data_IF_582420532098
#
_entry.id   IF_582420532098
#
_cell.length_a   1.000
_cell.length_b   1.000
_cell.length_c   1.000
_cell.angle_alpha   90.00
_cell.angle_beta   90.00
_cell.angle_gamma   90.00
#
_symmetry.space_group_name_H-M   'P 1'
#
loop_
_entity.id
_entity.type
_entity.pdbx_description
1 polymer ?
#
# COMPACT_ATOMS: atom_id res chain seq x y z
N UNK A 1 -11.18 8.61 20.59
CA UNK A 1 -9.49 8.49 20.68
C UNK A 1 -8.91 7.36 20.52
N UNK A 2 -9.33 6.19 19.48
CA UNK A 2 -8.88 4.98 19.47
C UNK A 2 -9.03 4.59 18.09
N UNK A 3 -9.09 5.07 16.86
CA UNK A 3 -9.98 4.85 15.55
C UNK A 3 -9.00 4.95 14.92
N UNK A 4 -7.86 4.74 15.00
CA UNK A 4 -6.93 4.92 14.11
C UNK A 4 -5.64 3.93 13.91
N UNK A 5 -5.26 2.74 14.47
CA UNK A 5 -4.28 1.70 13.95
C UNK A 5 -5.06 0.45 13.10
N UNK A 6 -6.11 0.33 13.80
CA UNK A 6 -7.03 -0.91 13.70
C UNK A 6 -7.32 -0.81 12.10
N UNK A 7 -8.43 0.28 11.92
CA UNK A 7 -8.65 1.00 10.46
C UNK A 7 -7.49 0.97 9.89
N UNK A 8 -5.84 1.49 9.64
CA UNK A 8 -5.28 1.26 8.89
C UNK A 8 -4.63 0.58 8.36
N UNK A 9 -4.45 -1.05 9.19
CA UNK A 9 -3.81 -2.09 9.12
C UNK A 9 -4.85 -2.90 8.29
N UNK A 10 -6.12 -2.69 8.19
CA UNK A 10 -7.32 -3.64 7.19
C UNK A 10 -7.38 -2.63 6.34
N UNK A 11 -7.33 -1.51 5.79
CA UNK A 11 -6.89 -0.45 4.81
C UNK A 11 -5.59 -1.06 4.05
N UNK A 12 -4.73 -1.35 4.23
CA UNK A 12 -3.07 -1.91 4.07
C UNK A 12 -3.33 -3.28 3.75
N UNK A 13 -3.77 -4.24 4.32
CA UNK A 13 -3.99 -5.12 3.76
C UNK A 13 -4.71 -6.01 2.64
N UNK A 14 -6.12 -4.59 2.61
CA UNK A 14 -6.99 -4.67 1.34
C UNK A 14 -6.02 -4.28 0.06
N UNK A 15 -5.37 -3.40 0.23
CA UNK A 15 -4.56 -3.19 -0.92
C UNK A 15 -3.40 -4.08 -1.11
N UNK A 16 -3.31 -4.39 -0.20
CA UNK A 16 -1.64 -5.63 -0.48
C UNK A 16 -2.74 -6.77 -1.09
N UNK A 17 -3.74 -7.46 -0.98
CA UNK A 17 -4.85 -7.97 -2.13
C UNK A 17 -5.49 -7.75 -3.18
N UNK A 18 -5.19 -6.55 -3.26
CA UNK A 18 -5.67 -5.67 -4.62
C UNK A 18 -4.20 -6.03 -5.53
N UNK A 19 -3.03 -5.52 -4.97
CA UNK A 19 -1.93 -5.64 -5.60
C UNK A 19 -1.34 -6.41 -5.63
N UNK A 20 -1.66 -8.16 -5.33
CA UNK A 20 -1.39 -9.21 -4.93
C UNK A 20 -1.87 -9.86 -5.91
N UNK A 21 -3.08 -9.69 -6.81
CA UNK A 21 -4.16 -10.05 -7.63
C UNK A 21 -3.34 -9.31 -8.87
N UNK A 22 -2.88 -8.05 -8.77
CA UNK A 22 -2.56 -7.53 -10.01
C UNK A 22 -1.55 -7.46 -10.53
N UNK A 23 -0.28 -8.21 -9.84
CA UNK A 23 1.01 -8.35 -9.93
C UNK A 23 1.52 -9.61 -9.31
N UNK A 24 1.17 -10.97 -9.98
CA UNK A 24 0.91 -12.24 -9.37
C UNK A 24 2.40 -12.80 -9.94
N UNK A 25 3.06 -11.91 -10.15
CA UNK A 25 4.96 -12.61 -10.32
C UNK A 25 5.54 -11.70 -8.70
N UNK A 26 4.94 -11.01 -8.48
CA UNK A 26 5.35 -10.07 -6.89
C UNK A 26 5.52 -11.27 -6.13
N UNK A 27 5.96 -11.59 -5.13
CA UNK A 27 5.56 -12.28 -3.27
C UNK A 27 4.72 -10.89 -2.79
N UNK A 28 3.67 -12.13 -2.35
CA UNK A 28 2.74 -10.94 -1.42
C UNK A 28 3.83 -10.15 -0.46
N UNK A 29 5.06 -10.56 0.49
CA UNK A 29 5.79 -10.11 1.33
C UNK A 29 6.25 -8.97 0.82
N UNK A 30 7.07 -8.35 -0.43
CA UNK A 30 7.79 -7.58 -1.18
C UNK A 30 6.71 -6.34 -1.71
N UNK A 31 5.17 -6.82 -2.21
CA UNK A 31 3.94 -6.26 -2.25
C UNK A 31 3.52 -5.24 -0.84
N UNK A 32 3.65 -6.51 0.50
CA UNK A 32 3.24 -5.82 1.53
C UNK A 32 4.12 -4.67 2.11
N UNK A 33 5.80 -5.09 2.01
CA UNK A 33 7.13 -4.10 2.60
C UNK A 33 6.74 -2.57 1.48
N UNK A 34 6.62 -2.71 0.22
CA UNK A 34 6.26 -1.46 -0.57
C UNK A 34 5.13 -0.37 0.04
N UNK A 35 3.99 -1.43 -0.04
CA UNK A 35 2.82 -0.27 0.40
C UNK A 35 2.91 -0.14 1.83
N UNK A 36 3.82 -0.61 3.21
CA UNK A 36 3.82 0.04 4.08
C UNK A 36 4.59 1.12 4.61
N UNK A 37 5.88 1.04 3.16
CA UNK A 37 6.79 2.05 3.28
C UNK A 37 6.00 3.09 2.49
N UNK A 38 5.40 3.27 1.48
CA UNK A 38 4.57 4.43 1.29
C UNK A 38 3.44 5.06 1.99
N UNK A 39 2.92 3.97 3.02
CA UNK A 39 1.94 4.50 3.65
C UNK A 39 2.59 5.36 5.12
N UNK A 40 3.39 4.91 5.50
CA UNK A 40 4.68 5.40 6.62
C UNK A 40 5.10 7.04 6.57
N UNK A 41 5.22 6.78 4.75
CA UNK A 41 5.91 8.42 4.25
C UNK A 41 5.03 9.28 4.00
N UNK A 42 3.54 8.69 3.93
CA UNK A 42 2.41 9.54 4.12
C UNK A 42 2.03 9.75 5.98
N UNK A 43 2.21 9.79 6.61
CA UNK A 43 1.52 9.98 8.14
C UNK A 43 2.07 11.42 8.57
N UNK A 44 1.82 12.24 7.78
CA UNK A 44 1.71 13.71 7.79
C UNK A 44 0.40 14.48 7.06
N UNK A 45 -0.04 13.57 6.24
CA UNK A 45 -1.25 14.01 5.12
C UNK A 45 -2.49 13.15 6.00
N UNK A 46 -3.32 14.37 6.49
CA UNK A 46 -4.67 13.73 7.09
C UNK A 46 -5.76 13.30 5.72
N UNK A 47 -5.20 12.42 5.19
CA UNK A 47 -6.16 12.18 3.80
C UNK A 47 -6.48 10.73 3.82
N UNK A 48 -7.39 10.50 4.74
CA UNK A 48 -7.61 9.01 4.46
C UNK A 48 -8.06 8.48 3.58
N UNK A 49 -8.89 9.50 2.37
CA UNK A 49 -9.87 8.43 1.54
C UNK A 49 -8.71 8.13 0.16
N UNK A 50 -7.98 8.73 0.08
CA UNK A 50 -6.92 9.16 -1.00
C UNK A 50 -5.57 8.34 -1.04
N UNK A 51 -5.08 8.03 0.57
CA UNK A 51 -4.05 7.22 0.85
C UNK A 51 -3.69 5.73 0.11
N UNK A 52 -4.89 5.13 -0.02
CA UNK A 52 -4.88 4.23 -0.70
C UNK A 52 -4.83 4.02 -2.20
N UNK A 53 -4.97 4.73 -2.92
CA UNK A 53 -4.92 5.44 -4.30
C UNK A 53 -3.70 5.98 -4.77
N UNK A 54 -3.18 6.61 -3.93
CA UNK A 54 -1.91 7.30 -3.87
C UNK A 54 -0.57 6.15 -3.75
N UNK A 55 -0.90 5.13 -2.92
CA UNK A 55 0.31 4.02 -2.56
C UNK A 55 0.28 3.16 -3.66
N UNK A 56 -1.14 2.65 -4.04
CA UNK A 56 -1.41 1.52 -4.99
C UNK A 56 -0.92 2.74 -6.55
N UNK A 57 -0.85 3.71 -6.56
CA UNK A 57 -0.29 3.59 -8.20
C UNK A 57 1.28 4.46 -7.82
N UNK A 58 1.57 4.92 -6.81
CA UNK A 58 3.43 4.44 -6.27
C UNK A 58 3.91 2.90 -6.56
N UNK A 59 3.41 2.56 -5.81
CA UNK A 59 3.38 0.94 -5.82
C UNK A 59 3.55 0.23 -7.09
N UNK A 60 2.58 0.64 -7.86
CA UNK A 60 2.63 0.12 -9.44
C UNK A 60 4.08 0.46 -10.30
N UNK A 61 4.14 2.38 -9.76
CA UNK A 61 5.41 2.85 -10.59
C UNK A 61 6.57 1.81 -10.13
N UNK A 62 6.19 1.46 -8.95
CA UNK A 62 7.91 0.99 -7.87
C UNK A 62 8.05 -0.49 -8.65
N UNK A 63 7.20 -1.05 -8.65
CA UNK A 63 6.93 -2.57 -9.41
C UNK A 63 7.36 -2.56 -10.48
N UNK A 64 6.84 -1.51 -11.18
CA UNK A 64 7.01 -1.90 -12.70
C UNK A 64 8.56 -1.73 -13.42
N UNK A 65 9.46 -1.00 -12.22
CA UNK A 65 10.80 -0.44 -12.56
C UNK A 65 11.19 -1.64 -11.65
N UNK A 66 11.02 -2.57 -11.04
CA UNK A 66 11.70 -3.88 -10.49
C UNK A 66 11.62 -4.68 -11.18
N UNK A 67 10.66 -5.10 -11.75
CA UNK A 67 10.43 -6.08 -13.04
C UNK A 67 10.82 -6.16 -14.48
N UNK A 68 11.51 -4.61 -14.52
CA UNK A 68 11.51 -4.28 -16.44
C UNK A 68 13.26 -4.66 -16.25
#
# INVERSE_FOLDING_TARGET
MTQDIADDAAAIDEIVERLTERFPALPATTIREVVVGEYEGLDGAHVRDFVAVLVEKQAKKRLKTLGA
#
